data_IF_980482494677
#
_entry.id   IF_980482494677
#
_cell.length_a   1.000
_cell.length_b   1.000
_cell.length_c   1.000
_cell.angle_alpha   90.00
_cell.angle_beta   90.00
_cell.angle_gamma   90.00
#
_symmetry.space_group_name_H-M   'P 1'
#
loop_
_entity.id
_entity.type
_entity.pdbx_description
1 polymer ?
#
# COMPACT_ATOMS: atom_id res chain seq x y z
N UNK A 1 -0.58 22.30 4.25
CA UNK A 1 -0.96 23.36 4.07
C UNK A 1 -0.30 24.18 2.83
N UNK A 2 -0.99 25.22 2.50
CA UNK A 2 -0.86 26.51 1.39
C UNK A 2 -0.46 27.57 1.93
N UNK A 3 0.60 28.10 1.17
CA UNK A 3 0.82 29.75 2.17
C UNK A 3 1.01 30.67 0.44
N UNK A 4 0.84 31.79 0.84
CA UNK A 4 0.54 32.90 -0.06
C UNK A 4 1.52 34.13 -0.20
N UNK A 5 2.37 34.56 -0.47
CA UNK A 5 3.55 35.92 -0.83
C UNK A 5 2.34 37.12 -0.64
N UNK A 6 2.68 37.65 0.24
CA UNK A 6 1.61 38.93 0.60
C UNK A 6 2.10 40.27 -0.54
N UNK A 7 3.85 40.32 -1.20
CA UNK A 7 4.54 40.70 -1.39
C UNK A 7 4.53 40.64 -3.26
N UNK A 8 3.94 39.72 -3.14
CA UNK A 8 3.82 38.74 -4.70
C UNK A 8 2.74 38.61 -5.21
N UNK A 9 1.44 38.20 -4.51
CA UNK A 9 0.39 37.53 -4.81
C UNK A 9 0.21 36.36 -4.98
N UNK A 10 0.93 36.02 -4.79
CA UNK A 10 1.80 34.45 -5.55
C UNK A 10 1.42 32.96 -4.71
N UNK A 11 0.97 32.63 -4.96
CA UNK A 11 0.94 30.66 -4.32
C UNK A 11 2.27 30.11 -4.19
N UNK A 12 2.74 30.11 -2.97
CA UNK A 12 3.68 29.84 -2.75
C UNK A 12 4.20 27.75 -2.99
N UNK A 13 5.46 27.34 -3.34
CA UNK A 13 5.47 26.21 -4.05
C UNK A 13 6.28 25.43 -3.20
N UNK A 14 6.18 23.73 -2.63
CA UNK A 14 6.57 23.54 -1.73
C UNK A 14 8.28 23.28 -2.42
N UNK A 15 9.64 23.59 -1.53
CA UNK A 15 10.69 23.72 -2.40
C UNK A 15 11.52 22.24 -1.36
N UNK A 16 10.99 21.80 -0.13
CA UNK A 16 11.93 20.89 0.44
C UNK A 16 11.08 20.12 1.69
N UNK A 17 11.10 19.13 1.98
CA UNK A 17 11.04 18.25 2.87
C UNK A 17 11.75 17.68 3.26
N UNK A 18 12.08 17.53 4.60
CA UNK A 18 13.35 17.02 5.54
C UNK A 18 12.87 16.61 6.79
N UNK A 19 13.70 15.50 6.77
CA UNK A 19 13.30 14.46 8.31
C UNK A 19 12.03 13.52 7.84
N UNK A 20 12.21 12.56 8.81
CA UNK A 20 11.91 12.59 10.26
C UNK A 20 12.97 11.92 11.44
N UNK A 21 13.89 11.64 10.83
CA UNK A 21 15.10 10.31 11.26
C UNK A 21 15.63 11.14 12.46
N UNK A 22 15.92 12.86 12.60
CA UNK A 22 16.45 13.40 13.91
C UNK A 22 15.04 13.53 14.65
N UNK A 23 13.83 12.76 14.24
CA UNK A 23 13.04 12.74 15.30
C UNK A 23 12.11 14.65 15.23
N UNK A 24 12.63 15.13 14.11
CA UNK A 24 11.23 16.36 13.40
C UNK A 24 11.46 16.55 12.14
N UNK A 25 10.39 16.96 11.89
CA UNK A 25 10.07 17.31 10.24
C UNK A 25 9.99 18.47 9.59
N UNK A 26 10.69 18.90 9.48
CA UNK A 26 10.92 20.45 8.17
C UNK A 26 9.87 20.51 6.73
N UNK A 27 9.44 21.23 6.93
CA UNK A 27 8.95 21.72 5.24
C UNK A 27 8.96 22.96 5.04
N UNK A 28 9.82 23.06 3.50
CA UNK A 28 9.80 25.01 3.30
C UNK A 28 9.73 24.61 2.45
N UNK A 29 8.79 25.98 2.24
CA UNK A 29 8.01 26.68 1.33
C UNK A 29 8.82 27.91 0.77
N UNK A 30 8.55 27.98 -1.00
CA UNK A 30 9.22 29.00 -1.24
C UNK A 30 8.23 30.01 -2.56
N UNK A 31 8.22 31.40 -2.48
CA UNK A 31 7.99 32.00 -3.58
C UNK A 31 8.63 32.13 -4.96
N UNK A 32 8.08 31.45 -6.23
CA UNK A 32 8.31 31.58 -7.26
C UNK A 32 8.61 32.72 -7.54
N UNK A 33 8.44 34.17 -7.12
CA UNK A 33 8.73 35.53 -8.12
C UNK A 33 9.93 36.19 -7.02
N UNK A 34 9.91 36.11 -6.46
CA UNK A 34 10.88 36.92 -5.19
C UNK A 34 11.54 36.03 -4.39
N UNK A 35 11.39 35.09 -4.18
CA UNK A 35 12.56 33.65 -3.70
C UNK A 35 12.03 33.77 -2.17
N UNK A 36 11.21 34.69 -1.49
CA UNK A 36 10.40 34.45 -0.05
C UNK A 36 10.81 33.18 0.35
N UNK A 37 11.04 32.79 1.50
CA UNK A 37 11.05 31.16 2.33
C UNK A 37 10.45 31.60 3.56
N UNK A 38 9.26 30.28 4.13
CA UNK A 38 9.21 30.11 5.31
C UNK A 38 9.19 28.86 5.79
N UNK A 39 9.68 28.23 6.63
CA UNK A 39 9.43 26.97 6.93
C UNK A 39 9.09 26.29 8.14
N UNK A 40 8.08 24.95 8.26
CA UNK A 40 7.83 25.00 8.98
C UNK A 40 8.56 23.80 9.62
N UNK A 41 8.20 23.65 10.99
CA UNK A 41 9.20 22.53 11.91
C UNK A 41 8.15 22.00 13.06
N UNK A 42 8.05 20.37 12.63
CA UNK A 42 7.19 19.87 13.56
C UNK A 42 8.06 19.75 15.57
N UNK A 43 7.32 20.06 16.26
CA UNK A 43 7.48 19.22 17.36
C UNK A 43 7.92 17.36 17.23
N UNK A 44 9.26 17.49 17.79
CA UNK A 44 9.37 16.45 17.67
C UNK A 44 9.09 14.98 18.46
N UNK A 45 8.57 15.28 19.65
CA UNK A 45 7.25 14.21 20.44
C UNK A 45 6.58 13.86 19.71
N UNK A 46 5.70 15.05 18.91
CA UNK A 46 4.21 14.68 17.79
C UNK A 46 4.57 13.85 16.98
N UNK A 47 6.35 14.17 15.84
CA UNK A 47 6.84 13.67 14.55
C UNK A 47 6.96 12.31 15.57
N UNK A 48 7.60 11.91 16.43
CA UNK A 48 7.78 10.45 17.04
C UNK A 48 6.05 9.52 17.46
N UNK A 49 5.35 10.11 17.49
CA UNK A 49 4.42 10.10 17.89
C UNK A 49 3.23 9.23 16.32
N UNK A 50 3.40 10.35 15.81
CA UNK A 50 2.86 10.37 14.17
C UNK A 50 4.00 8.77 13.82
N UNK A 51 4.82 8.54 13.70
CA UNK A 51 5.72 7.78 13.51
C UNK A 51 5.38 6.39 14.16
N UNK A 52 5.10 5.98 15.59
CA UNK A 52 4.66 4.84 15.95
C UNK A 52 3.57 4.53 15.35
N UNK A 53 2.39 5.32 15.19
CA UNK A 53 1.38 4.86 14.30
C UNK A 53 1.54 4.31 13.25
N UNK A 54 2.85 4.46 12.33
CA UNK A 54 3.02 4.03 10.92
C UNK A 54 2.42 4.62 9.67
N UNK A 55 2.20 6.07 10.34
CA UNK A 55 1.69 7.04 8.89
C UNK A 55 3.21 7.61 8.21
N UNK A 56 2.72 7.23 7.19
CA UNK A 56 3.63 7.84 6.06
C UNK A 56 3.37 8.94 6.07
N UNK A 57 4.63 9.63 6.94
CA UNK A 57 4.61 11.40 6.85
C UNK A 57 5.39 12.04 5.36
N UNK A 58 4.35 12.60 4.79
CA UNK A 58 5.12 13.42 3.39
C UNK A 58 4.11 13.79 2.28
N UNK A 59 3.76 14.56 2.07
CA UNK A 59 2.23 14.46 0.67
C UNK A 59 2.87 13.83 0.03
N UNK A 60 1.98 13.55 -1.09
CA UNK A 60 2.03 12.65 -2.28
C UNK A 60 2.78 13.09 -3.33
N UNK A 61 3.65 13.01 -4.33
CA UNK A 61 4.41 13.34 -4.84
C UNK A 61 4.23 13.06 -6.20
N UNK A 62 3.07 11.91 -6.33
CA UNK A 62 2.43 11.34 -7.61
C UNK A 62 0.79 11.10 -7.08
N UNK A 63 -0.22 11.50 -8.11
CA UNK A 63 -1.80 11.19 -8.00
C UNK A 63 -1.92 9.52 -7.77
N UNK A 64 -3.39 9.73 -6.80
CA UNK A 64 -3.32 8.44 -6.10
C UNK A 64 -3.71 7.17 -7.56
N UNK A 65 -3.11 6.15 -7.28
CA UNK A 65 -3.43 5.34 -8.26
C UNK A 65 -4.24 4.53 -8.32
N UNK A 66 -5.41 3.58 -9.34
CA UNK A 66 -6.45 2.66 -8.97
C UNK A 66 -6.02 1.87 -8.63
N UNK A 67 -6.95 1.51 -7.44
CA UNK A 67 -7.02 0.09 -6.59
C UNK A 67 -5.41 0.66 -5.78
N UNK A 68 -4.45 1.09 -5.73
CA UNK A 68 -3.34 1.33 -5.38
C UNK A 68 -3.52 0.91 -3.76
N UNK A 69 -4.20 0.80 -3.02
CA UNK A 69 -4.81 0.38 -1.27
C UNK A 69 -4.48 -0.84 -1.52
N UNK A 70 -5.16 -2.01 -2.53
CA UNK A 70 -5.02 -3.24 -3.18
C UNK A 70 -3.99 -3.95 -3.10
N UNK A 71 -3.04 -2.95 -4.28
CA UNK A 71 -1.89 -3.96 -4.46
C UNK A 71 -1.03 -4.04 -3.59
N UNK A 72 -1.18 -2.89 -2.96
CA UNK A 72 -0.25 -2.44 -1.59
C UNK A 72 -0.39 -3.32 -0.73
N UNK A 73 -1.79 -3.64 -0.12
CA UNK A 73 -1.80 -5.18 0.79
C UNK A 73 -1.18 -6.51 -0.11
N UNK A 74 -1.12 -6.37 -1.02
CA UNK A 74 -1.31 -7.70 -1.74
C UNK A 74 0.54 -7.79 -2.01
N UNK A 75 1.24 -6.67 -2.36
CA UNK A 75 2.48 -6.74 -2.04
C UNK A 75 3.11 -7.16 -0.73
N UNK A 76 2.56 -6.73 0.32
CA UNK A 76 2.87 -6.90 1.95
C UNK A 76 2.26 -8.77 2.42
N UNK A 77 1.69 -9.03 1.72
CA UNK A 77 0.94 -10.57 1.79
C UNK A 77 2.33 -10.99 1.93
N UNK A 78 2.77 -12.21 2.89
CA UNK A 78 3.73 -13.24 2.73
C UNK A 78 3.70 -14.40 1.86
N UNK A 79 4.43 -14.56 1.16
CA UNK A 79 4.26 -15.49 0.08
C UNK A 79 3.92 -17.26 0.52
N UNK A 80 2.48 -16.75 0.13
CA UNK A 80 1.99 -18.21 0.63
C UNK A 80 2.53 -18.99 -0.58
N UNK A 81 3.43 -18.93 -1.40
CA UNK A 81 3.42 -19.83 -2.56
C UNK A 81 4.16 -21.17 -1.89
N UNK A 82 4.76 -21.17 -1.20
CA UNK A 82 6.31 -22.32 -0.51
C UNK A 82 5.36 -23.31 -0.54
N UNK A 83 3.80 -23.56 -0.52
CA UNK A 83 2.95 -24.86 0.26
C UNK A 83 2.60 -25.93 -1.07
N UNK A 84 3.47 -25.87 -2.78
CA UNK A 84 3.36 -26.71 -3.39
C UNK A 84 4.55 -27.24 -3.48
N UNK A 85 5.37 -27.69 -2.77
CA UNK A 85 6.47 -29.06 -2.73
C UNK A 85 5.95 -30.43 -2.09
N UNK A 86 5.45 -31.24 -2.85
CA UNK A 86 5.84 -32.70 -2.97
C UNK A 86 4.74 -33.30 -1.69
N UNK A 87 3.80 -33.60 -2.06
CA UNK A 87 2.93 -34.90 -1.35
C UNK A 87 3.70 -35.67 -0.88
N UNK A 88 4.58 -36.56 -0.08
CA UNK A 88 4.88 -37.50 0.25
C UNK A 88 4.98 -37.49 1.97
N UNK A 89 3.66 -37.97 2.36
CA UNK A 89 3.41 -37.72 3.97
C UNK A 89 4.06 -38.41 5.05
N UNK A 90 3.67 -39.02 6.03
CA UNK A 90 2.88 -37.71 6.81
C UNK A 90 3.52 -37.50 8.21
N UNK A 91 3.57 -36.37 9.09
CA UNK A 91 3.85 -36.44 10.30
C UNK A 91 3.46 -35.41 10.88
N UNK A 92 1.80 -35.61 11.61
CA UNK A 92 1.42 -33.94 12.24
C UNK A 92 2.10 -33.20 13.10
N UNK A 93 2.06 -32.02 13.11
CA UNK A 93 2.46 -30.99 13.95
C UNK A 93 1.18 -30.17 13.83
N UNK A 94 0.52 -29.94 14.95
CA UNK A 94 -0.43 -29.56 15.39
C UNK A 94 0.52 -27.68 15.71
N UNK A 95 0.19 -26.59 15.33
CA UNK A 95 0.32 -25.09 15.80
C UNK A 95 0.26 -24.07 14.50
N UNK A 96 -0.71 -23.48 14.46
CA UNK A 96 -0.53 -22.77 13.41
C UNK A 96 -2.01 -22.40 13.26
N UNK A 97 -2.36 -20.81 13.12
CA UNK A 97 -4.01 -19.99 13.31
C UNK A 97 -4.43 -20.41 12.07
N UNK A 98 -4.76 -21.54 11.93
CA UNK A 98 -5.35 -22.42 10.59
C UNK A 98 -6.60 -21.43 10.39
N UNK A 99 -6.65 -20.82 9.00
CA UNK A 99 -8.15 -20.87 8.82
C UNK A 99 -9.37 -21.29 9.17
N UNK A 100 -10.43 -21.16 9.73
CA UNK A 100 -11.58 -21.87 10.62
C UNK A 100 -12.46 -22.70 9.64
N UNK A 101 -12.10 -22.64 8.31
CA UNK A 101 -12.81 -22.68 6.74
C UNK A 101 -12.24 -23.75 6.09
N UNK A 102 -11.09 -23.93 6.53
CA UNK A 102 -9.86 -25.00 5.98
C UNK A 102 -10.07 -26.33 6.30
N UNK A 103 -10.87 -26.79 7.56
CA UNK A 103 -10.87 -27.55 7.70
C UNK A 103 -12.63 -28.38 6.83
N UNK A 104 -13.63 -27.35 6.32
CA UNK A 104 -14.38 -27.68 5.30
C UNK A 104 -14.17 -28.27 3.82
N UNK A 105 -12.76 -28.10 3.44
CA UNK A 105 -12.31 -28.20 2.54
C UNK A 105 -11.51 -29.80 2.51
N UNK A 106 -11.51 -30.29 3.66
CA UNK A 106 -10.47 -31.32 3.72
C UNK A 106 -12.20 -33.30 3.75
N UNK A 107 -13.33 -32.88 3.11
CA UNK A 107 -14.07 -33.66 3.04
C UNK A 107 -13.35 -34.87 1.94
N UNK A 108 -13.49 -36.22 2.67
CA UNK A 108 -12.66 -37.17 1.73
C UNK A 108 -13.50 -37.24 0.46
N UNK A 109 -14.51 -37.00 0.30
CA UNK A 109 -15.50 -37.24 -0.62
C UNK A 109 -16.15 -36.19 -2.04
N UNK A 110 -14.89 -35.20 -1.96
CA UNK A 110 -14.92 -33.76 -3.00
C UNK A 110 -14.91 -35.11 -4.56
N UNK A 111 -15.61 -35.54 -5.13
CA UNK A 111 -15.81 -36.06 -6.16
C UNK A 111 -14.64 -34.80 -7.19
N UNK A 112 -13.79 -34.80 -8.00
CA UNK A 112 -12.98 -34.16 -8.81
C UNK A 112 -13.74 -33.43 -9.56
N UNK A 113 -13.50 -32.26 -9.52
CA UNK A 113 -14.18 -31.24 -9.75
C UNK A 113 -14.16 -31.23 -11.61
N UNK A 114 -15.47 -31.30 -12.13
CA UNK A 114 -15.26 -31.33 -13.69
C UNK A 114 -14.60 -30.10 -14.47
N UNK A 115 -13.83 -30.43 -14.83
CA UNK A 115 -13.46 -29.47 -16.01
C UNK A 115 -14.24 -28.11 -16.18
N UNK A 116 -14.22 -27.35 -15.96
CA UNK A 116 -15.38 -26.50 -16.18
C UNK A 116 -15.05 -25.72 -17.34
N UNK A 117 -15.28 -25.83 -18.40
CA UNK A 117 -15.36 -25.34 -19.70
C UNK A 117 -16.03 -23.84 -19.92
N UNK A 118 -15.29 -22.80 -20.36
CA UNK A 118 -15.63 -21.43 -20.56
C UNK A 118 -16.60 -21.88 -21.59
N UNK A 119 -17.75 -20.83 -21.23
CA UNK A 119 -18.65 -20.31 -22.08
C UNK A 119 -18.04 -19.68 -23.46
N UNK A 120 -18.67 -19.64 -24.55
CA UNK A 120 -18.02 -18.65 -25.78
C UNK A 120 -18.41 -17.58 -25.45
N UNK A 121 -19.47 -17.13 -24.55
CA UNK A 121 -19.46 -15.74 -23.97
C UNK A 121 -18.34 -15.08 -23.26
N UNK A 122 -18.32 -16.32 -22.66
CA UNK A 122 -17.00 -16.02 -21.10
C UNK A 122 -16.02 -15.99 -21.73
N UNK A 123 -15.61 -16.46 -22.79
CA UNK A 123 -13.98 -16.47 -23.30
C UNK A 123 -13.87 -15.11 -24.30
N UNK A 124 -14.92 -14.56 -25.44
CA UNK A 124 -15.29 -12.87 -25.98
C UNK A 124 -15.36 -11.91 -24.98
N UNK A 125 -15.36 -12.82 -23.37
CA UNK A 125 -14.94 -11.60 -21.95
C UNK A 125 -13.63 -10.83 -22.56
N UNK A 126 -12.96 -12.33 -22.02
CA UNK A 126 -10.97 -12.22 -22.07
C UNK A 126 -10.86 -11.74 -22.75
N UNK A 127 -11.11 -11.34 -24.05
CA UNK A 127 -10.58 -11.37 -25.54
C UNK A 127 -10.83 -9.40 -25.15
N UNK A 128 -11.62 -8.93 -24.69
CA UNK A 128 -11.84 -7.13 -24.27
C UNK A 128 -11.06 -6.67 -23.18
N UNK A 129 -10.50 -7.43 -22.15
CA UNK A 129 -9.48 -6.77 -21.37
C UNK A 129 -9.00 -5.64 -21.84
N UNK A 130 -8.80 -4.73 -22.34
CA UNK A 130 -7.09 -3.89 -21.83
C UNK A 130 -6.47 -4.69 -21.37
N UNK A 131 -4.71 -4.52 -22.36
CA UNK A 131 -3.53 -4.70 -21.73
C UNK A 131 -3.50 -3.59 -20.50
#
# INVERSE_FOLDING_TARGET
MKFLCLDCDEPMKLLATEGPEDGSLAVTFRCPECGFRVAMLTNQFETQMVKSLGVKVGGRTEPAQPFEHLRASMAQAPDLGGAIRDATGPEAAAGGPGCPFAAMLAAPDAAAPARVLWSPDAAARVDRIPA
#
